data_IF_984516788443
#
_entry.id   IF_984516788443
#
_cell.length_a   1.000
_cell.length_b   1.000
_cell.length_c   1.000
_cell.angle_alpha   90.00
_cell.angle_beta   90.00
_cell.angle_gamma   90.00
#
_symmetry.space_group_name_H-M   'P 1'
#
loop_
_entity.id
_entity.type
_entity.pdbx_description
1 polymer ?
#
# COMPACT_ATOMS: atom_id res chain seq x y z
N UNK A 1 14.64 -27.41 14.68
CA UNK A 1 12.85 -26.62 14.91
C UNK A 1 12.87 -25.36 14.75
N UNK A 2 13.80 -24.65 15.04
CA UNK A 2 13.22 -23.18 15.62
C UNK A 2 12.83 -22.14 14.10
N UNK A 3 13.38 -22.59 13.25
CA UNK A 3 13.22 -21.39 11.80
C UNK A 3 11.76 -21.76 11.60
N UNK A 4 11.59 -23.13 11.32
CA UNK A 4 9.75 -23.02 11.13
C UNK A 4 8.70 -22.11 11.84
N UNK A 5 8.82 -21.98 12.79
CA UNK A 5 7.87 -21.30 13.70
C UNK A 5 8.28 -19.72 14.21
N UNK A 6 9.28 -19.49 13.43
CA UNK A 6 10.10 -17.92 13.28
C UNK A 6 9.16 -17.76 11.62
N UNK A 7 8.62 -18.39 11.01
CA UNK A 7 7.93 -18.31 9.80
C UNK A 7 6.59 -18.58 9.63
N UNK A 8 6.11 -18.37 10.84
CA UNK A 8 4.67 -18.38 10.44
C UNK A 8 4.21 -17.32 10.30
N UNK A 9 2.83 -17.67 9.66
CA UNK A 9 2.01 -16.51 9.27
C UNK A 9 2.02 -14.81 8.44
N UNK A 10 1.92 -14.33 8.88
CA UNK A 10 2.26 -13.10 8.04
C UNK A 10 3.97 -13.25 7.84
N UNK A 11 4.69 -13.56 8.48
CA UNK A 11 6.41 -13.34 8.59
C UNK A 11 6.87 -14.59 7.75
N UNK A 12 5.98 -15.77 6.65
CA UNK A 12 5.97 -16.54 5.86
C UNK A 12 6.37 -15.22 4.14
N UNK A 13 5.31 -14.61 4.30
CA UNK A 13 4.93 -13.94 3.45
C UNK A 13 6.13 -12.27 2.99
N UNK A 14 6.45 -12.10 4.17
CA UNK A 14 6.92 -10.70 4.64
C UNK A 14 8.98 -10.75 4.16
N UNK A 15 8.51 -9.80 3.21
CA UNK A 15 10.15 -9.83 2.09
C UNK A 15 10.80 -8.70 2.18
N UNK A 16 12.20 -8.53 1.87
CA UNK A 16 12.83 -7.25 2.33
C UNK A 16 12.81 -6.61 0.73
N UNK A 17 12.72 -5.08 0.59
CA UNK A 17 12.14 -4.57 -0.25
C UNK A 17 13.95 -3.31 0.01
N UNK A 18 14.10 -2.38 -1.32
CA UNK A 18 14.43 -1.44 -1.30
C UNK A 18 14.14 -0.30 -2.77
N UNK A 19 14.28 0.72 -2.03
CA UNK A 19 13.93 2.38 -2.92
C UNK A 19 14.95 2.72 -3.08
N UNK A 20 15.72 3.50 -4.34
CA UNK A 20 16.58 4.08 -4.16
C UNK A 20 16.70 4.62 -5.59
N UNK A 21 17.62 6.11 -5.05
CA UNK A 21 17.77 7.18 -6.44
C UNK A 21 19.18 7.68 -6.34
N UNK A 22 19.85 7.38 -7.66
CA UNK A 22 21.20 8.06 -7.37
C UNK A 22 21.81 9.31 -7.18
N UNK A 23 20.61 10.14 -7.27
CA UNK A 23 20.92 11.37 -6.54
C UNK A 23 20.44 11.57 -5.15
N UNK A 24 20.28 10.68 -4.67
CA UNK A 24 19.94 10.48 -3.08
C UNK A 24 19.41 11.72 -2.58
N UNK A 25 18.22 11.86 -3.37
CA UNK A 25 17.09 12.57 -3.19
C UNK A 25 15.83 12.26 -2.67
N UNK A 26 15.41 10.95 -2.39
CA UNK A 26 14.17 10.19 -1.98
C UNK A 26 14.51 11.14 -0.34
N UNK A 27 12.96 11.82 0.35
CA UNK A 27 12.47 12.29 1.41
C UNK A 27 12.61 11.61 2.03
N UNK A 28 12.45 10.03 2.16
CA UNK A 28 12.25 8.63 3.26
C UNK A 28 13.48 7.99 2.74
N UNK A 29 14.95 8.38 2.20
CA UNK A 29 16.02 7.71 1.78
C UNK A 29 16.44 7.36 3.62
N UNK A 30 16.23 8.13 4.10
CA UNK A 30 16.85 7.41 5.77
C UNK A 30 15.83 6.63 6.91
N UNK A 31 14.87 5.88 6.37
CA UNK A 31 13.53 5.47 6.82
C UNK A 31 13.99 3.93 6.59
N UNK A 32 14.98 3.53 7.24
CA UNK A 32 15.05 1.65 6.44
C UNK A 32 13.62 0.77 7.85
N UNK A 33 12.81 1.64 8.03
CA UNK A 33 12.21 0.61 9.19
C UNK A 33 10.66 1.17 8.13
N UNK A 34 10.14 0.06 7.54
CA UNK A 34 9.06 -0.11 6.85
C UNK A 34 8.09 -1.05 6.19
N UNK A 35 7.20 -1.84 6.61
CA UNK A 35 6.31 -2.79 6.59
C UNK A 35 4.76 -2.13 5.38
N UNK A 36 5.31 -1.86 3.78
CA UNK A 36 4.58 -1.97 2.67
C UNK A 36 4.08 -3.05 2.09
N UNK A 37 2.58 -2.71 1.87
CA UNK A 37 1.95 -4.09 0.78
C UNK A 37 2.66 -3.46 -0.77
N UNK A 38 3.22 -4.43 -1.85
CA UNK A 38 4.13 -3.75 -2.83
C UNK A 38 3.37 -3.14 -3.74
N UNK A 39 2.17 -3.09 -3.73
CA UNK A 39 1.27 -1.75 -4.90
C UNK A 39 1.36 -0.97 -4.21
N UNK A 40 2.32 -0.64 -3.31
CA UNK A 40 2.35 1.03 -2.89
C UNK A 40 3.99 1.53 -3.49
N UNK A 41 4.68 0.28 -3.88
CA UNK A 41 6.02 0.71 -4.61
C UNK A 41 6.03 2.04 -5.45
N UNK A 42 5.28 2.01 -6.07
CA UNK A 42 5.33 2.84 -7.18
C UNK A 42 4.56 4.29 -7.05
N UNK A 43 3.36 4.49 -6.26
CA UNK A 43 2.76 5.74 -5.78
C UNK A 43 4.19 6.61 -4.62
N UNK A 44 4.66 5.47 -3.83
CA UNK A 44 5.22 5.58 -2.87
C UNK A 44 6.63 6.60 -3.27
N UNK A 45 7.30 5.80 -4.43
CA UNK A 45 8.58 6.03 -5.02
C UNK A 45 8.08 7.71 -5.89
N UNK A 46 6.92 7.87 -6.44
CA UNK A 46 6.60 9.21 -6.68
C UNK A 46 6.62 9.97 -5.51
N UNK A 47 5.97 9.93 -4.43
CA UNK A 47 5.61 10.54 -3.79
C UNK A 47 6.78 11.39 -2.99
N UNK A 48 8.00 10.09 -3.07
CA UNK A 48 9.52 10.49 -2.26
C UNK A 48 10.13 11.35 -3.62
N UNK A 49 10.16 11.13 -4.62
CA UNK A 49 10.95 11.46 -5.77
C UNK A 49 10.72 13.33 -6.19
N UNK A 50 9.03 13.79 -5.65
CA UNK A 50 8.18 15.10 -5.64
C UNK A 50 7.81 15.03 -7.10
N UNK A 51 7.89 13.28 -8.01
CA UNK A 51 7.14 13.81 -9.49
C UNK A 51 5.64 13.57 -9.11
N UNK A 52 5.43 14.28 -10.45
CA UNK A 52 3.27 14.54 -10.33
C UNK A 52 2.98 13.32 -10.55
N UNK A 53 2.01 13.47 -9.38
CA UNK A 53 0.73 11.48 -9.16
C UNK A 53 -0.11 11.62 -10.20
N UNK A 54 -0.52 10.82 -10.41
CA UNK A 54 -2.07 10.65 -11.00
C UNK A 54 -2.86 10.75 -9.55
N UNK A 55 -4.24 10.77 -9.80
CA UNK A 55 -5.15 10.28 -8.76
C UNK A 55 -5.49 9.24 -8.17
N UNK A 56 -5.44 7.92 -9.11
CA UNK A 56 -4.97 6.81 -8.32
C UNK A 56 -4.18 6.85 -7.47
N UNK A 57 -3.05 7.30 -7.56
CA UNK A 57 -1.83 7.15 -6.66
C UNK A 57 -1.78 7.69 -5.85
N UNK A 58 -2.69 9.27 -5.74
CA UNK A 58 -2.77 10.09 -4.17
C UNK A 58 -3.96 9.59 -3.92
N UNK A 59 -4.70 8.52 -4.13
CA UNK A 59 -5.79 7.68 -3.30
C UNK A 59 -4.93 6.58 -2.93
N UNK A 60 -3.78 5.58 -3.84
CA UNK A 60 -3.05 4.74 -2.91
C UNK A 60 -2.07 5.34 -1.79
N UNK A 61 -1.76 6.41 -1.96
CA UNK A 61 -0.77 6.87 -1.11
C UNK A 61 -2.24 7.14 0.62
N UNK A 62 -3.54 7.64 0.30
CA UNK A 62 -4.22 7.83 1.27
C UNK A 62 -4.19 5.99 2.02
N UNK A 63 -4.25 5.47 1.24
CA UNK A 63 -5.09 4.25 1.82
C UNK A 63 -3.74 3.63 2.49
N UNK A 64 -2.67 3.91 2.02
CA UNK A 64 -1.18 3.14 3.09
C UNK A 64 -1.04 4.07 4.13
N UNK A 65 -1.21 5.59 4.45
CA UNK A 65 -1.31 6.07 5.64
C UNK A 65 -2.36 5.20 6.36
N UNK A 66 -3.36 4.33 6.29
CA UNK A 66 -4.50 4.15 7.29
C UNK A 66 -4.14 2.99 7.19
N UNK A 67 -3.73 2.66 6.05
CA UNK A 67 -3.21 0.78 6.01
C UNK A 67 -2.38 -0.16 5.15
N UNK A 68 -0.90 0.71 6.10
CA UNK A 68 0.26 0.43 5.36
C UNK A 68 0.63 -0.55 4.11
N UNK A 69 0.02 -1.60 5.16
CA UNK A 69 0.56 -3.45 4.32
C UNK A 69 -0.63 -4.28 4.82
N UNK A 70 -1.25 -5.23 3.62
CA UNK A 70 -2.17 -5.81 3.90
C UNK A 70 -2.22 -7.04 2.90
N UNK A 71 -2.77 -8.42 3.48
CA UNK A 71 -3.19 -9.34 2.69
C UNK A 71 -4.48 -10.01 2.96
N UNK A 72 -4.82 -11.38 2.60
CA UNK A 72 -6.34 -11.89 2.78
C UNK A 72 -6.38 -12.04 3.88
N UNK A 73 -7.12 -11.27 4.92
CA UNK A 73 -6.86 -11.83 6.56
C UNK A 73 -6.16 -11.82 7.44
N UNK A 74 -5.00 -10.64 6.88
CA UNK A 74 -3.70 -10.24 7.88
C UNK A 74 -3.68 -8.73 7.84
N UNK A 75 -3.76 -8.33 8.39
CA UNK A 75 -3.51 -6.69 8.28
C UNK A 75 -2.53 -5.90 9.12
N UNK A 76 -1.10 -5.10 8.78
CA UNK A 76 -0.06 -4.47 9.13
C UNK A 76 -0.77 -3.20 9.60
N UNK A 77 -1.17 -2.62 11.22
CA UNK A 77 -0.81 -1.59 12.02
C UNK A 77 -0.45 -1.21 13.49
N UNK A 78 0.31 -0.24 13.38
CA UNK A 78 0.31 -0.14 15.03
C UNK A 78 2.13 -0.60 15.22
N UNK A 79 2.58 -1.40 14.35
CA UNK A 79 3.81 -2.18 13.95
C UNK A 79 2.99 -3.79 14.17
N UNK A 80 2.14 -3.87 14.11
CA UNK A 80 1.34 -5.34 14.42
C UNK A 80 0.99 -6.07 13.35
N UNK A 81 0.55 -7.33 13.10
CA UNK A 81 -0.41 -7.61 12.07
C UNK A 81 -1.17 -8.46 12.98
N UNK A 82 -2.74 -8.23 12.63
CA UNK A 82 -4.09 -8.45 12.99
C UNK A 82 -4.81 -9.19 12.24
N UNK A 83 -5.76 -9.96 12.65
CA UNK A 83 -6.49 -11.13 11.42
C UNK A 83 -8.05 -9.84 11.07
N UNK A 84 -8.25 -8.90 11.94
CA UNK A 84 -9.08 -8.07 11.50
C UNK A 84 -9.01 -6.28 11.96
N UNK A 85 -9.52 -5.79 11.23
CA UNK A 85 -9.28 -4.27 11.50
C UNK A 85 -10.33 -3.67 11.93
N UNK A 86 -10.48 -2.61 12.80
CA UNK A 86 -11.17 -1.76 13.59
C UNK A 86 -11.04 -0.37 12.57
N UNK A 87 -11.80 -0.16 11.54
CA UNK A 87 -11.83 1.13 10.82
C UNK A 87 -12.88 2.25 11.26
N UNK A 88 -12.52 3.15 11.11
CA UNK A 88 -13.50 4.20 11.58
C UNK A 88 -14.60 4.93 10.11
N UNK A 89 -15.81 5.34 10.00
CA UNK A 89 -16.43 5.66 8.63
C UNK A 89 -15.01 6.48 7.90
N UNK A 90 -14.55 6.99 8.46
CA UNK A 90 -13.59 7.74 6.83
C UNK A 90 -12.63 6.63 6.65
N UNK A 91 -12.54 5.87 7.11
CA UNK A 91 -11.44 4.96 6.84
C UNK A 91 -11.96 3.83 6.20
N UNK A 92 -13.61 3.30 6.64
CA UNK A 92 -14.45 2.38 5.65
C UNK A 92 -14.63 2.88 4.41
N UNK A 93 -14.81 3.74 4.34
CA UNK A 93 -15.12 5.01 3.13
C UNK A 93 -14.30 4.60 2.09
N UNK A 94 -13.33 5.10 2.79
CA UNK A 94 -11.68 5.05 1.73
C UNK A 94 -11.19 4.12 1.24
N UNK A 95 -11.33 2.87 2.01
CA UNK A 95 -11.33 1.14 2.14
C UNK A 95 -12.09 1.15 0.70
N UNK A 96 -13.27 1.39 0.57
CA UNK A 96 -14.73 0.89 -0.24
C UNK A 96 -14.12 1.65 -1.64
N UNK A 97 -13.97 3.03 -1.78
CA UNK A 97 -13.61 3.76 -2.82
C UNK A 97 -12.18 2.66 -3.39
N UNK A 98 -11.23 2.70 -2.52
CA UNK A 98 -10.18 1.78 -3.53
C UNK A 98 -10.74 0.45 -3.79
N UNK A 99 -11.14 -0.46 -3.00
CA UNK A 99 -12.05 -1.36 -3.42
C UNK A 99 -12.96 -1.37 -4.82
N UNK A 100 -13.67 -0.46 -4.87
CA UNK A 100 -14.70 -0.19 -6.32
C UNK A 100 -13.75 0.04 -7.43
N UNK A 101 -12.66 1.10 -7.44
CA UNK A 101 -11.66 1.10 -8.17
C UNK A 101 -11.13 -0.12 -8.88
N UNK A 102 -10.22 -0.65 -7.65
CA UNK A 102 -9.83 -1.74 -8.10
C UNK A 102 -10.49 -3.15 -9.32
N UNK A 103 -12.19 -3.62 -8.29
CA UNK A 103 -12.93 -3.76 -9.42
C UNK A 103 -13.31 -3.01 -10.58
N UNK A 104 -13.53 -1.96 -10.79
CA UNK A 104 -13.76 -1.41 -11.68
C UNK A 104 -12.78 -1.67 -12.85
N UNK A 105 -11.63 -1.57 -12.69
CA UNK A 105 -10.48 -1.79 -13.50
C UNK A 105 -9.89 -3.27 -14.04
N UNK A 106 -10.39 -4.10 -13.02
CA UNK A 106 -10.08 -5.84 -13.10
C UNK A 106 -11.18 -6.27 -13.87
N UNK A 107 -12.52 -6.07 -13.16
CA UNK A 107 -13.76 -7.05 -13.67
C UNK A 107 -14.68 -6.29 -13.65
N UNK A 108 -14.70 -5.08 -13.52
CA UNK A 108 -16.08 -4.25 -13.52
C UNK A 108 -15.98 -3.51 -15.26
N UNK A 109 -16.87 -2.39 -15.71
CA UNK A 109 -17.44 -1.66 -16.73
C UNK A 109 -16.10 -0.50 -17.10
N UNK A 110 -15.12 -0.67 -16.35
CA UNK A 110 -14.01 0.45 -16.71
C UNK A 110 -14.38 2.08 -16.38
N UNK A 111 -15.46 2.07 -15.84
CA UNK A 111 -16.24 3.61 -15.84
C UNK A 111 -15.01 4.67 -15.19
N UNK A 112 -14.00 4.21 -14.58
CA UNK A 112 -12.43 5.19 -13.87
C UNK A 112 -11.71 5.03 -14.92
N UNK A 113 -12.00 4.79 -16.25
CA UNK A 113 -10.88 4.77 -17.31
C UNK A 113 -10.96 6.09 -18.17
N UNK A 114 -12.50 6.58 -18.05
CA UNK A 114 -13.32 7.65 -18.90
C UNK A 114 -12.43 9.03 -18.53
N UNK A 115 -11.89 9.08 -17.59
CA UNK A 115 -11.37 10.43 -17.07
C UNK A 115 -9.76 10.19 -16.71
N UNK A 116 -9.03 11.46 -16.33
CA UNK A 116 -7.93 11.55 -16.39
C UNK A 116 -7.42 11.39 -15.00
N UNK A 117 -7.84 10.10 -14.42
CA UNK A 117 -7.89 9.26 -12.77
C UNK A 117 -6.37 8.51 -12.83
N UNK A 118 -6.36 8.13 -14.06
CA UNK A 118 -5.04 7.13 -14.16
C UNK A 118 -3.89 8.24 -14.74
N UNK A 119 -3.76 8.93 -14.91
CA UNK A 119 -2.90 9.89 -16.13
C UNK A 119 -2.06 10.74 -14.83
#
# INVERSE_FOLDING_TARGET
ENIQTLNEGAALHQTEFLMYDTANQLTEKNQHQATISPFYFAPSLFQQSGLPQSGFYAMLNEVQEQLPAFEKGNYYLGGEWKKTVEMNKKQEQLYEEYRLIQYDIVSGKQYSLENQFFS
#
